data_IF_619702314929
#
_entry.id   IF_619702314929
#
_cell.length_a   1.000
_cell.length_b   1.000
_cell.length_c   1.000
_cell.angle_alpha   90.00
_cell.angle_beta   90.00
_cell.angle_gamma   90.00
#
_symmetry.space_group_name_H-M   'P 1'
#
loop_
_entity.id
_entity.type
_entity.pdbx_description
1 polymer ?
#
# COMPACT_ATOMS: atom_id res chain seq x y z
N UNK A 1 -14.29 17.54 40.41
CA UNK A 1 -13.99 16.04 40.32
C UNK A 1 -15.77 15.63 41.56
N UNK A 2 -16.77 15.68 41.11
CA UNK A 2 -17.38 15.16 41.97
C UNK A 2 -18.62 14.36 41.42
N UNK A 3 -18.01 13.65 40.53
CA UNK A 3 -18.50 12.47 39.62
C UNK A 3 -18.44 11.25 40.27
N UNK A 4 -19.09 10.98 40.83
CA UNK A 4 -19.35 9.60 40.75
C UNK A 4 -20.08 9.03 39.52
N UNK A 5 -19.08 7.62 38.93
CA UNK A 5 -20.00 7.29 37.66
C UNK A 5 -19.39 5.96 38.30
N UNK A 6 -21.21 5.26 37.62
CA UNK A 6 -21.32 3.86 37.20
C UNK A 6 -21.41 3.71 35.61
N UNK A 7 -20.47 2.81 35.02
CA UNK A 7 -20.74 2.19 34.41
C UNK A 7 -20.95 0.72 34.32
N UNK A 8 -22.12 0.23 34.54
CA UNK A 8 -21.94 -1.61 34.08
C UNK A 8 -22.69 -1.39 32.90
N UNK A 9 -21.24 -1.93 31.55
CA UNK A 9 -22.14 -2.71 30.30
C UNK A 9 -21.97 -4.02 30.60
N UNK A 10 -23.54 -4.59 30.48
CA UNK A 10 -23.14 -6.22 30.69
C UNK A 10 -23.67 -6.44 29.35
N UNK A 11 -22.68 -7.14 28.46
CA UNK A 11 -22.91 -8.06 27.44
C UNK A 11 -23.92 -9.19 27.70
N UNK A 12 -25.07 -9.27 26.79
CA UNK A 12 -25.93 -10.34 26.75
C UNK A 12 -24.92 -11.22 26.40
N UNK A 13 -25.23 -12.52 26.82
CA UNK A 13 -24.45 -13.49 26.21
C UNK A 13 -22.87 -14.11 26.72
N UNK A 14 -22.28 -13.28 27.46
CA UNK A 14 -21.10 -13.37 28.17
C UNK A 14 -20.89 -13.06 29.61
N UNK A 15 -20.02 -13.75 30.05
CA UNK A 15 -19.90 -14.08 31.90
C UNK A 15 -18.53 -12.45 32.06
N UNK A 16 -19.00 -11.41 31.36
CA UNK A 16 -18.00 -10.59 31.68
C UNK A 16 -18.88 -9.36 32.07
N UNK A 17 -18.57 -8.69 33.39
CA UNK A 17 -19.28 -7.72 33.89
C UNK A 17 -17.64 -6.31 33.78
N UNK A 18 -17.96 -5.68 33.06
CA UNK A 18 -17.39 -4.02 33.22
C UNK A 18 -17.20 -3.02 34.27
N UNK A 19 -17.13 -3.40 35.08
CA UNK A 19 -16.95 -1.81 35.62
C UNK A 19 -16.09 -0.79 35.56
N UNK A 20 -16.77 0.84 35.84
CA UNK A 20 -15.65 1.68 35.37
C UNK A 20 -15.68 2.52 37.50
N UNK A 21 -14.66 3.25 36.98
CA UNK A 21 -14.27 3.78 38.24
C UNK A 21 -14.17 4.89 38.38
N UNK A 22 -13.88 6.15 38.80
CA UNK A 22 -13.75 7.24 38.86
C UNK A 22 -13.04 7.63 39.95
N UNK A 23 -11.75 8.25 39.95
CA UNK A 23 -11.09 8.52 41.26
C UNK A 23 -11.40 8.04 42.84
N UNK A 24 -12.71 7.20 42.92
CA UNK A 24 -13.49 6.37 44.05
C UNK A 24 -13.26 4.91 44.13
N UNK A 25 -12.92 4.05 45.28
CA UNK A 25 -12.83 2.95 44.82
C UNK A 25 -14.44 2.23 44.85
N UNK A 26 -15.40 3.00 44.71
CA UNK A 26 -16.76 2.48 45.02
C UNK A 26 -17.46 2.71 43.29
N UNK A 27 -17.89 1.86 42.51
CA UNK A 27 -18.41 2.40 41.24
C UNK A 27 -19.72 3.35 41.12
N UNK A 28 -19.79 4.19 40.29
CA UNK A 28 -20.77 5.40 39.71
C UNK A 28 -21.61 5.51 38.92
N UNK A 29 -22.80 5.73 39.25
CA UNK A 29 -23.64 5.89 38.48
C UNK A 29 -23.73 7.35 37.44
N UNK A 30 -23.76 7.76 36.90
CA UNK A 30 -24.29 9.33 36.35
C UNK A 30 -23.49 9.32 35.05
N UNK A 31 -23.62 10.39 34.15
CA UNK A 31 -22.54 10.65 33.05
C UNK A 31 -21.39 11.25 33.49
N UNK A 32 -20.30 11.01 32.81
CA UNK A 32 -18.57 10.94 32.97
C UNK A 32 -18.52 12.21 31.88
N UNK A 33 -18.17 13.23 33.05
CA UNK A 33 -17.32 14.28 32.13
C UNK A 33 -15.65 14.38 31.99
N UNK A 34 -15.37 13.62 30.86
CA UNK A 34 -14.63 13.60 30.30
C UNK A 34 -12.90 14.74 30.49
N UNK A 35 -13.47 15.54 30.42
CA UNK A 35 -12.92 16.91 30.81
C UNK A 35 -11.91 16.96 32.13
N UNK A 36 -12.48 16.48 33.05
CA UNK A 36 -12.19 17.11 34.43
C UNK A 36 -11.46 15.11 35.10
N UNK A 37 -11.55 13.96 34.45
CA UNK A 37 -11.06 13.12 34.59
C UNK A 37 -9.18 12.74 34.61
N UNK A 38 -8.51 12.57 35.15
CA UNK A 38 -7.25 12.65 35.02
C UNK A 38 -6.94 10.85 34.50
N UNK A 39 -8.36 10.02 34.94
CA UNK A 39 -7.60 8.98 34.65
C UNK A 39 -8.87 7.78 34.92
N UNK A 40 -8.95 6.89 34.24
CA UNK A 40 -10.49 5.66 34.48
C UNK A 40 -9.98 4.59 34.98
N UNK A 41 -10.21 3.69 35.69
CA UNK A 41 -9.50 2.22 36.16
C UNK A 41 -10.75 1.68 35.32
N UNK A 42 -10.34 0.35 34.89
CA UNK A 42 -11.19 -0.17 34.14
C UNK A 42 -10.92 -1.76 35.02
N UNK A 43 -12.34 -2.50 35.48
CA UNK A 43 -11.90 -3.46 36.44
C UNK A 43 -13.22 -4.32 35.66
N UNK A 44 -12.17 -5.49 34.82
CA UNK A 44 -12.64 -6.90 34.04
C UNK A 44 -12.99 -7.68 34.92
N UNK A 45 -14.13 -8.18 35.34
CA UNK A 45 -14.82 -9.72 35.99
C UNK A 45 -14.94 -10.77 35.02
N UNK A 46 -14.34 -11.74 34.84
CA UNK A 46 -15.05 -12.99 34.05
C UNK A 46 -15.26 -13.68 35.29
N UNK A 47 -16.96 -14.27 34.91
CA UNK A 47 -17.82 -14.72 36.29
C UNK A 47 -18.27 -16.05 35.61
N UNK A 48 -17.28 -16.43 33.95
CA UNK A 48 -17.40 -17.99 33.78
C UNK A 48 -16.60 -18.41 33.90
N UNK A 49 -16.33 -19.79 33.85
CA UNK A 49 -15.60 -21.28 33.88
C UNK A 49 -14.31 -21.56 32.82
N UNK A 50 -14.92 -20.37 31.85
CA UNK A 50 -14.07 -20.73 30.44
C UNK A 50 -13.34 -18.66 30.49
N UNK A 51 -11.96 -19.10 30.04
CA UNK A 51 -11.28 -17.57 29.34
C UNK A 51 -12.64 -16.99 28.63
N UNK A 52 -12.34 -16.07 28.44
CA UNK A 52 -12.89 -15.29 27.34
C UNK A 52 -11.94 -13.54 27.26
N UNK A 53 -12.40 -13.30 26.16
CA UNK A 53 -11.90 -12.03 25.39
C UNK A 53 -13.11 -11.07 25.14
N UNK A 54 -12.74 -9.74 25.64
CA UNK A 54 -13.09 -8.57 25.21
C UNK A 54 -13.17 -7.60 24.92
N UNK A 55 -13.46 -6.53 23.77
CA UNK A 55 -12.98 -5.77 22.91
C UNK A 55 -13.56 -4.38 23.88
N UNK A 56 -11.66 -3.45 23.91
CA UNK A 56 -12.10 -2.51 24.67
C UNK A 56 -12.91 -1.21 23.63
N UNK A 57 -12.58 -1.52 22.32
CA UNK A 57 -13.15 -0.26 21.93
C UNK A 57 -14.81 -0.41 21.61
N UNK A 58 -15.21 -0.81 22.03
CA UNK A 58 -16.50 -1.33 22.23
C UNK A 58 -17.58 -1.11 23.32
N UNK A 59 -16.44 -0.81 24.63
CA UNK A 59 -16.88 -0.78 25.64
C UNK A 59 -16.70 1.26 26.21
N UNK A 60 -15.80 1.56 25.46
CA UNK A 60 -14.85 2.77 25.79
C UNK A 60 -15.35 4.26 25.01
N UNK A 61 -15.56 4.00 23.70
CA UNK A 61 -16.35 5.24 22.60
C UNK A 61 -15.11 6.76 22.83
N UNK A 62 -13.85 6.50 23.44
CA UNK A 62 -13.19 7.51 23.81
C UNK A 62 -11.47 6.94 23.83
N UNK A 63 -10.91 8.13 22.92
CA UNK A 63 -9.31 7.80 22.63
C UNK A 63 -8.30 8.64 23.46
N UNK A 64 -8.60 9.00 24.46
CA UNK A 64 -7.65 9.48 25.59
C UNK A 64 -7.80 10.03 26.54
N UNK A 65 -6.32 9.06 26.61
CA UNK A 65 -5.95 9.14 28.50
C UNK A 65 -6.37 8.84 29.40
N UNK A 66 -6.04 7.25 29.61
CA UNK A 66 -6.45 6.69 30.58
C UNK A 66 -5.67 5.70 31.06
N UNK A 67 -4.44 5.34 32.05
CA UNK A 67 -4.12 4.27 32.64
C UNK A 67 -4.94 3.23 32.50
N UNK A 68 -4.91 1.81 31.47
CA UNK A 68 -5.73 0.80 31.88
C UNK A 68 -4.58 -0.44 32.72
N UNK A 69 -5.44 -0.55 33.59
CA UNK A 69 -4.85 -1.59 34.55
C UNK A 69 -5.58 -2.71 33.93
N UNK A 70 -4.54 -3.61 33.59
CA UNK A 70 -5.40 -5.04 33.37
C UNK A 70 -5.12 -5.63 34.22
N UNK A 71 -5.83 -6.69 34.95
CA UNK A 71 -5.45 -8.00 36.10
C UNK A 71 -4.49 -8.52 35.61
N UNK A 72 -3.52 -9.73 36.56
CA UNK A 72 -2.97 -10.68 35.94
C UNK A 72 -3.77 -11.61 35.57
N UNK A 73 -3.63 -12.48 34.25
CA UNK A 73 -4.43 -13.49 33.96
C UNK A 73 -5.48 -13.06 32.25
N UNK A 74 -5.32 -11.29 32.32
CA UNK A 74 -6.36 -10.93 31.28
C UNK A 74 -5.09 -10.20 30.72
N UNK A 75 -5.37 -10.37 29.10
CA UNK A 75 -5.11 -9.68 27.98
C UNK A 75 -5.95 -8.81 27.38
N UNK A 76 -5.74 -7.75 27.26
CA UNK A 76 -6.27 -6.81 26.51
C UNK A 76 -6.01 -6.68 25.24
N UNK A 77 -6.72 -7.55 24.05
CA UNK A 77 -7.08 -7.28 22.48
C UNK A 77 -7.44 -5.73 21.81
N UNK A 78 -6.66 -5.19 22.05
CA UNK A 78 -7.43 -3.82 21.17
C UNK A 78 -7.30 -4.23 19.71
N UNK A 79 -8.61 -5.38 19.23
CA UNK A 79 -8.43 -5.03 18.05
C UNK A 79 -9.53 -3.61 17.78
N UNK A 80 -9.09 -3.24 16.88
CA UNK A 80 -9.58 -1.36 16.36
C UNK A 80 -9.55 -2.23 15.38
N UNK A 81 -11.06 -2.73 14.75
CA UNK A 81 -11.47 -2.78 13.48
C UNK A 81 -10.72 -2.40 12.60
N UNK A 82 -9.97 -2.88 11.94
CA UNK A 82 -9.52 -2.06 10.45
C UNK A 82 -10.66 -2.10 9.81
N UNK A 83 -10.92 -0.48 9.33
CA UNK A 83 -11.81 0.06 8.75
C UNK A 83 -12.00 -0.51 7.54
N UNK A 84 -12.91 -0.97 6.46
CA UNK A 84 -13.07 -1.75 5.53
C UNK A 84 -13.10 -0.32 4.09
N UNK A 85 -11.99 -0.79 3.25
CA UNK A 85 -12.10 -0.02 1.86
C UNK A 85 -13.17 1.13 1.90
N UNK A 86 -14.48 0.61 1.40
CA UNK A 86 -15.55 1.51 1.71
C UNK A 86 -15.83 2.33 3.01
N UNK A 87 -15.35 2.53 4.07
CA UNK A 87 -15.52 2.97 5.23
C UNK A 87 -14.29 4.02 4.94
N UNK A 88 -12.99 3.64 4.66
CA UNK A 88 -11.90 4.55 4.04
C UNK A 88 -12.50 5.54 3.36
N UNK A 89 -13.05 5.07 2.09
CA UNK A 89 -13.92 5.86 0.99
C UNK A 89 -14.33 6.92 1.44
N UNK A 90 -15.31 6.61 2.23
CA UNK A 90 -16.52 7.35 3.27
C UNK A 90 -16.00 8.80 4.12
N UNK A 91 -15.37 8.50 4.95
CA UNK A 91 -14.03 8.77 5.98
C UNK A 91 -13.42 10.25 5.11
N UNK A 92 -12.70 9.51 3.77
CA UNK A 92 -12.09 11.00 3.30
C UNK A 92 -13.25 11.60 2.12
N UNK A 93 -15.06 11.61 2.45
CA UNK A 93 -15.50 12.47 1.81
C UNK A 93 -16.03 11.96 0.27
N UNK A 94 -15.21 10.66 -0.37
CA UNK A 94 -14.76 10.34 -1.34
C UNK A 94 -16.56 9.27 -1.86
N UNK A 95 -16.17 9.71 -3.10
CA UNK A 95 -17.57 8.44 -3.63
C UNK A 95 -16.87 7.95 -4.95
N UNK A 96 -17.45 7.12 -5.86
CA UNK A 96 -16.92 6.47 -7.14
C UNK A 96 -17.96 6.15 -8.16
N UNK A 97 -17.09 5.81 -9.47
CA UNK A 97 -18.35 5.58 -10.59
C UNK A 97 -18.14 4.10 -10.22
N UNK A 98 -19.30 3.69 -10.68
CA UNK A 98 -20.02 2.26 -10.74
C UNK A 98 -19.80 2.06 -12.70
N UNK A 99 -19.01 2.90 -12.75
CA UNK A 99 -19.07 2.16 -14.33
C UNK A 99 -17.29 1.19 -14.61
N UNK A 100 -17.34 0.79 -15.35
CA UNK A 100 -15.94 -0.13 -15.61
C UNK A 100 -15.15 1.06 -16.97
N UNK A 101 -14.20 1.66 -16.42
CA UNK A 101 -13.64 2.43 -17.42
C UNK A 101 -12.77 1.25 -18.81
N UNK A 102 -13.25 1.74 -19.86
CA UNK A 102 -12.02 1.06 -21.29
C UNK A 102 -10.99 1.29 -21.12
N UNK A 103 -10.15 0.21 -20.52
CA UNK A 103 -8.33 0.67 -20.68
C UNK A 103 -7.54 0.40 -22.03
N UNK A 104 -8.55 0.24 -23.29
CA UNK A 104 -7.93 0.45 -24.30
C UNK A 104 -7.75 2.04 -24.95
N UNK A 105 -8.61 3.23 -24.15
CA UNK A 105 -8.92 4.47 -24.22
C UNK A 105 -8.27 5.07 -23.36
N UNK A 106 -7.46 5.97 -23.97
CA UNK A 106 -6.67 7.29 -22.97
C UNK A 106 -8.32 7.61 -21.83
N UNK A 107 -7.51 7.61 -20.46
CA UNK A 107 -8.45 8.67 -19.54
C UNK A 107 -8.77 9.99 -20.07
N UNK A 108 -10.13 10.05 -19.99
CA UNK A 108 -10.74 11.33 -20.33
C UNK A 108 -11.19 12.02 -18.73
N UNK A 109 -10.90 11.65 -17.82
CA UNK A 109 -11.70 11.89 -16.26
C UNK A 109 -10.41 13.07 -15.67
N UNK A 110 -11.57 13.90 -15.07
CA UNK A 110 -10.96 15.27 -14.27
C UNK A 110 -11.55 15.75 -13.41
N UNK A 111 -10.55 16.19 -12.68
CA UNK A 111 -11.20 17.06 -10.84
C UNK A 111 -11.14 15.88 -9.82
N UNK A 112 -12.65 16.21 -9.69
CA UNK A 112 -13.31 14.69 -8.49
C UNK A 112 -13.67 13.70 -8.61
N UNK A 113 -13.90 13.59 -10.12
CA UNK A 113 -15.04 12.42 -11.01
C UNK A 113 -13.95 10.64 -10.98
N UNK A 114 -12.65 10.73 -10.77
CA UNK A 114 -12.33 9.62 -11.22
C UNK A 114 -11.57 9.19 -10.37
N UNK A 115 -12.64 8.16 -9.82
CA UNK A 115 -12.58 6.93 -8.73
C UNK A 115 -13.53 5.98 -9.43
N UNK A 116 -12.91 4.84 -8.98
CA UNK A 116 -13.66 3.69 -9.80
C UNK A 116 -12.99 2.25 -8.73
N UNK A 117 -14.15 1.60 -9.09
CA UNK A 117 -13.81 0.64 -7.95
C UNK A 117 -13.46 -0.97 -8.62
N UNK A 118 -12.11 -1.70 -8.64
CA UNK A 118 -12.18 -2.95 -8.98
C UNK A 118 -11.62 -4.22 -7.74
N UNK A 119 -11.78 -5.73 -8.04
CA UNK A 119 -11.23 -6.11 -7.32
C UNK A 119 -9.84 -6.71 -6.41
N UNK A 120 -8.55 -6.40 -5.78
CA UNK A 120 -7.38 -6.69 -5.63
C UNK A 120 -8.20 -8.08 -4.86
N UNK A 121 -6.82 -8.78 -4.22
CA UNK A 121 -6.56 -10.08 -3.18
C UNK A 121 -7.35 -9.91 -1.80
N UNK A 122 -7.64 -8.58 -1.78
CA UNK A 122 -8.35 -8.47 -0.05
C UNK A 122 -9.50 -8.33 -0.45
N UNK A 123 -10.10 -8.09 -1.22
CA UNK A 123 -11.11 -7.03 -1.56
C UNK A 123 -11.79 -5.81 -2.51
N UNK A 124 -13.07 -5.49 -2.28
CA UNK A 124 -12.82 -4.34 -3.02
C UNK A 124 -11.75 -2.82 -3.04
N UNK A 125 -11.30 -2.48 -3.96
CA UNK A 125 -10.41 -1.52 -4.03
C UNK A 125 -10.70 -0.12 -4.87
N UNK A 126 -10.97 0.89 -3.74
CA UNK A 126 -10.92 1.89 -4.71
C UNK A 126 -9.78 2.60 -5.38
N UNK A 127 -9.49 2.84 -7.08
CA UNK A 127 -8.88 3.45 -7.55
C UNK A 127 -9.06 4.70 -7.90
N UNK A 128 -7.98 5.58 -8.49
CA UNK A 128 -7.99 6.66 -9.11
C UNK A 128 -7.40 6.60 -10.27
N UNK A 129 -8.14 7.72 -11.18
CA UNK A 129 -8.36 7.50 -12.94
C UNK A 129 -8.40 8.82 -13.34
N UNK A 130 -7.27 9.09 -14.45
CA UNK A 130 -7.31 10.22 -15.12
C UNK A 130 -6.51 11.71 -14.61
N UNK A 131 -6.97 12.46 -14.84
CA UNK A 131 -6.58 14.16 -14.08
C UNK A 131 -7.00 14.23 -13.27
N UNK A 132 -6.88 13.33 -11.87
CA UNK A 132 -7.75 13.85 -10.44
C UNK A 132 -6.75 14.77 -9.86
N UNK A 133 -7.88 15.78 -8.80
CA UNK A 133 -7.24 16.46 -8.20
C UNK A 133 -7.46 17.02 -6.48
N UNK A 134 -7.95 15.64 -6.20
CA UNK A 134 -8.45 15.33 -5.24
C UNK A 134 -7.86 13.78 -3.97
N UNK A 135 -6.50 13.70 -4.55
CA UNK A 135 -5.84 12.57 -4.32
C UNK A 135 -4.11 13.05 -3.24
N UNK A 136 -4.05 14.18 -3.47
CA UNK A 136 -3.02 14.74 -2.07
C UNK A 136 -3.09 14.41 -0.94
N UNK A 137 -1.92 13.99 -0.44
CA UNK A 137 -1.23 13.12 1.12
C UNK A 137 -0.27 13.91 1.28
N UNK A 138 -0.44 14.75 2.65
CA UNK A 138 1.10 15.06 3.31
C UNK A 138 1.24 13.96 3.87
N UNK A 139 2.17 13.29 4.26
CA UNK A 139 2.67 12.77 5.11
C UNK A 139 4.12 12.33 5.23
N UNK A 140 4.95 12.18 6.69
CA UNK A 140 6.30 12.34 6.68
C UNK A 140 7.12 13.65 5.88
N UNK A 141 6.20 14.88 5.96
CA UNK A 141 6.82 16.17 5.54
C UNK A 141 7.01 16.03 3.88
N UNK A 142 6.12 15.01 3.59
CA UNK A 142 6.39 14.64 2.10
C UNK A 142 5.28 14.80 1.19
N UNK A 143 4.99 15.08 -0.11
CA UNK A 143 3.72 15.37 -1.08
C UNK A 143 3.86 13.61 -1.39
N UNK A 144 2.59 13.47 -1.22
CA UNK A 144 2.12 12.16 -2.15
C UNK A 144 0.92 12.08 -2.93
N UNK A 145 0.58 11.25 -3.46
CA UNK A 145 -0.22 11.07 -3.94
C UNK A 145 -1.25 9.31 -3.85
N UNK A 146 -2.66 9.52 -3.66
CA UNK A 146 -2.86 8.18 -4.01
C UNK A 146 -3.41 7.60 -4.88
N UNK A 147 -3.36 6.14 -4.53
CA UNK A 147 -3.07 5.75 -5.56
C UNK A 147 -4.13 4.89 -5.51
N UNK A 148 -4.56 3.94 -4.55
CA UNK A 148 -5.99 3.33 -4.38
C UNK A 148 -6.59 3.15 -2.81
N UNK A 149 -7.44 3.14 -2.57
CA UNK A 149 -8.01 2.40 -1.13
C UNK A 149 -7.91 0.72 -1.40
N UNK A 150 -7.14 0.21 -1.07
CA UNK A 150 -6.56 -1.35 -0.96
C UNK A 150 -8.25 -2.14 -0.46
N UNK A 151 -8.40 -3.08 -0.72
CA UNK A 151 -9.65 -4.02 -0.33
C UNK A 151 -9.49 -4.08 1.16
N UNK A 152 -8.54 -4.02 2.14
CA UNK A 152 -8.45 -4.39 2.81
C UNK A 152 -8.39 -2.95 4.07
N UNK A 153 -8.61 -1.82 2.97
CA UNK A 153 -8.55 -0.42 3.46
C UNK A 153 -7.31 0.48 4.24
N UNK A 154 -6.38 -0.64 3.75
CA UNK A 154 -4.91 0.63 3.65
C UNK A 154 -4.97 1.16 2.63
N UNK A 155 -4.43 2.73 2.49
CA UNK A 155 -4.57 3.38 1.50
C UNK A 155 -3.21 3.70 0.52
N UNK A 156 -2.78 3.04 -0.20
CA UNK A 156 -1.49 2.79 -0.74
C UNK A 156 -1.74 3.59 -1.94
N UNK A 157 -0.37 4.92 -1.84
CA UNK A 157 0.01 6.33 -2.52
C UNK A 157 1.48 6.05 -2.59
N UNK A 158 1.78 7.09 -3.69
CA UNK A 158 3.09 7.18 -4.57
C UNK A 158 3.65 8.37 -3.76
N UNK A 159 5.56 8.20 -3.47
CA UNK A 159 5.89 9.68 -3.83
C UNK A 159 5.88 10.27 -4.60
N UNK A 160 5.12 11.74 -4.41
CA UNK A 160 5.36 12.99 -5.46
C UNK A 160 6.41 13.55 -5.03
N UNK A 161 7.64 13.23 -6.07
CA UNK A 161 8.57 13.80 -6.11
C UNK A 161 8.44 14.81 -6.77
N UNK A 162 8.00 15.77 -7.35
CA UNK A 162 8.03 16.88 -7.76
C UNK A 162 8.32 17.71 -7.02
N UNK A 163 9.30 18.38 -6.67
CA UNK A 163 9.58 19.86 -5.42
C UNK A 163 9.40 20.76 -6.12
N UNK A 164 8.71 22.03 -5.24
CA UNK A 164 9.03 23.26 -5.58
C UNK A 164 9.37 23.99 -6.44
N UNK A 165 11.14 22.74 -6.41
CA UNK A 165 12.21 23.09 -7.11
C UNK A 165 12.64 22.50 -8.58
N UNK A 166 11.58 21.80 -9.05
CA UNK A 166 11.77 21.25 -10.41
C UNK A 166 12.73 20.04 -10.50
N UNK A 167 13.15 19.22 -9.84
CA UNK A 167 14.13 18.25 -9.78
C UNK A 167 13.63 17.27 -8.34
N UNK A 168 13.83 15.78 -9.63
CA UNK A 168 13.08 14.35 -8.37
C UNK A 168 14.67 13.99 -7.89
N UNK A 169 14.23 13.38 -6.81
CA UNK A 169 15.33 13.20 -5.74
C UNK A 169 16.24 11.63 -6.59
N UNK A 170 17.61 12.40 -6.72
CA UNK A 170 18.40 11.84 -7.76
C UNK A 170 18.76 10.42 -7.49
N UNK A 171 18.84 10.37 -5.82
CA UNK A 171 18.83 8.88 -4.82
C UNK A 171 18.58 7.82 -5.51
N UNK A 172 17.12 8.21 -6.09
CA UNK A 172 16.32 7.01 -6.59
C UNK A 172 16.15 7.13 -8.16
N UNK A 173 17.09 7.51 -8.63
CA UNK A 173 17.82 7.23 -10.03
C UNK A 173 18.47 5.84 -10.64
N UNK A 174 18.29 5.01 -11.08
CA UNK A 174 18.85 3.37 -10.87
C UNK A 174 18.65 3.55 -12.52
N UNK A 175 20.57 3.43 -12.74
CA UNK A 175 20.83 2.91 -14.00
C UNK A 175 20.74 1.96 -14.73
N UNK A 176 20.38 2.24 -16.07
CA UNK A 176 20.38 0.69 -16.88
C UNK A 176 21.74 -0.03 -16.85
N UNK A 177 22.79 0.45 -16.49
CA UNK A 177 23.95 -0.25 -16.70
C UNK A 177 23.83 -1.54 -15.32
N UNK A 178 23.05 -1.33 -14.13
CA UNK A 178 23.01 -1.42 -12.82
C UNK A 178 22.11 -3.05 -13.18
N UNK A 179 21.38 -3.04 -13.86
CA UNK A 179 20.57 -4.09 -14.27
C UNK A 179 21.39 -5.06 -15.74
N UNK A 180 22.47 -4.68 -15.82
CA UNK A 180 23.35 -5.47 -16.73
C UNK A 180 24.10 -6.51 -16.58
N UNK A 181 24.27 -6.92 -15.02
CA UNK A 181 25.28 -7.51 -14.45
C UNK A 181 24.12 -8.43 -13.44
N UNK A 182 24.17 -9.64 -13.74
CA UNK A 182 23.61 -10.57 -14.48
C UNK A 182 22.38 -10.67 -15.19
N UNK A 183 22.26 -10.84 -16.03
CA UNK A 183 20.71 -11.07 -16.91
C UNK A 183 20.25 -11.76 -17.84
N UNK A 184 21.29 -12.67 -17.95
CA UNK A 184 21.43 -13.54 -18.75
C UNK A 184 20.34 -15.07 -17.82
N UNK A 185 19.53 -14.64 -16.91
CA UNK A 185 18.80 -16.08 -16.76
C UNK A 185 17.58 -15.71 -15.95
N UNK A 186 16.64 -16.26 -16.14
CA UNK A 186 15.05 -16.07 -16.07
C UNK A 186 14.84 -15.68 -14.44
N UNK A 187 16.14 -16.05 -13.39
CA UNK A 187 16.53 -15.72 -12.00
C UNK A 187 16.79 -14.33 -12.14
N UNK A 188 17.08 -13.57 -12.98
CA UNK A 188 17.15 -11.81 -12.45
C UNK A 188 15.94 -10.74 -13.32
N UNK A 189 14.70 -11.71 -13.06
CA UNK A 189 13.49 -11.23 -13.82
C UNK A 189 12.82 -10.53 -12.18
N UNK A 190 12.52 -9.64 -12.34
CA UNK A 190 11.62 -8.97 -11.23
C UNK A 190 12.04 -8.25 -10.01
N UNK A 191 11.70 -7.83 -9.18
CA UNK A 191 11.64 -6.77 -7.68
C UNK A 191 12.80 -7.89 -6.70
N UNK A 192 12.77 -8.54 -6.37
CA UNK A 192 13.78 -9.62 -5.97
C UNK A 192 14.30 -10.88 -6.96
N UNK A 193 15.22 -11.33 -6.82
CA UNK A 193 16.28 -12.13 -7.36
C UNK A 193 15.98 -13.60 -7.18
N UNK A 194 16.31 -14.10 -7.73
CA UNK A 194 16.69 -16.11 -7.16
C UNK A 194 17.78 -16.45 -7.57
N UNK A 195 18.31 -17.90 -8.14
CA UNK A 195 18.74 -18.96 -8.08
C UNK A 195 19.27 -19.00 -9.62
N UNK A 196 19.99 -18.45 -10.38
CA UNK A 196 21.20 -18.65 -11.96
C UNK A 196 21.30 -20.02 -12.03
N UNK A 197 20.98 -20.35 -13.13
CA UNK A 197 21.08 -21.88 -13.48
C UNK A 197 19.96 -23.02 -13.09
N UNK A 198 19.02 -22.55 -12.03
CA UNK A 198 17.94 -23.63 -11.78
C UNK A 198 17.43 -24.28 -12.47
N UNK A 199 17.04 -25.48 -12.25
CA UNK A 199 16.09 -26.42 -13.55
C UNK A 199 14.38 -26.35 -12.85
N UNK A 200 14.13 -25.48 -11.64
CA UNK A 200 13.05 -25.54 -11.31
C UNK A 200 12.57 -24.02 -11.18
N UNK A 201 11.16 -23.54 -11.34
CA UNK A 201 10.41 -22.31 -11.23
C UNK A 201 10.89 -21.58 -10.05
N UNK A 202 10.46 -22.16 -8.94
CA UNK A 202 10.27 -21.92 -7.37
C UNK A 202 11.83 -21.57 -7.49
N UNK A 203 12.80 -22.14 -7.46
CA UNK A 203 14.42 -22.06 -6.99
C UNK A 203 15.24 -20.66 -8.02
N UNK A 204 14.38 -20.51 -9.85
CA UNK A 204 14.54 -19.43 -10.35
C UNK A 204 14.04 -18.25 -9.82
N UNK A 205 12.71 -18.47 -9.27
CA UNK A 205 11.95 -17.43 -8.42
C UNK A 205 12.08 -16.96 -7.07
N UNK A 206 13.47 -17.68 -6.59
CA UNK A 206 13.33 -17.61 -4.87
C UNK A 206 13.44 -16.95 -4.06
N UNK A 207 13.83 -15.45 -4.85
CA UNK A 207 13.46 -13.80 -3.95
C UNK A 207 14.74 -13.51 -2.58
N UNK A 208 15.62 -14.41 -3.48
CA UNK A 208 16.91 -14.28 -2.44
C UNK A 208 18.11 -12.77 -2.22
N UNK A 209 18.14 -12.34 -3.46
CA UNK A 209 18.46 -11.19 -3.44
C UNK A 209 17.86 -10.06 -3.95
N UNK A 210 18.24 -8.24 -3.54
CA UNK A 210 17.73 -7.79 -4.02
C UNK A 210 17.88 -7.15 -5.72
N UNK A 211 16.83 -6.93 -6.18
CA UNK A 211 17.14 -5.56 -7.38
C UNK A 211 17.78 -4.42 -6.99
N UNK A 212 18.19 -4.07 -8.11
CA UNK A 212 18.91 -2.46 -7.76
C UNK A 212 17.73 -1.33 -7.47
N UNK A 213 16.58 -1.44 -8.03
CA UNK A 213 15.24 -1.00 -7.79
C UNK A 213 14.69 -1.33 -6.67
N UNK A 214 14.61 -2.36 -5.83
CA UNK A 214 14.74 -2.72 -4.61
C UNK A 214 15.83 -1.99 -3.36
N UNK A 215 16.99 -2.14 -3.56
CA UNK A 215 17.95 -1.73 -3.04
C UNK A 215 17.27 -0.24 -2.58
N UNK A 216 17.34 1.06 -4.06
CA UNK A 216 16.88 1.99 -3.67
C UNK A 216 15.80 2.55 -3.18
N UNK A 217 14.82 2.21 -3.39
CA UNK A 217 13.66 2.56 -2.23
C UNK A 217 13.51 1.87 -0.90
N UNK A 218 14.70 0.96 -0.85
CA UNK A 218 14.63 0.57 0.78
C UNK A 218 15.33 1.53 0.80
N UNK A 219 16.73 2.24 1.06
CA UNK A 219 17.75 2.64 1.47
C UNK A 219 16.49 3.85 1.68
N UNK A 220 15.74 4.64 0.41
CA UNK A 220 14.85 5.93 0.99
C UNK A 220 14.08 5.63 1.66
N UNK A 221 13.43 4.28 1.72
CA UNK A 221 12.57 4.27 2.99
C UNK A 221 12.84 4.34 4.63
N UNK A 222 14.07 3.71 4.15
CA UNK A 222 14.83 3.95 6.05
C UNK A 222 15.05 5.81 5.97
N UNK A 223 15.70 6.29 5.37
CA UNK A 223 16.20 7.61 5.61
C UNK A 223 15.05 8.50 5.42
N UNK A 224 13.57 8.08 5.04
CA UNK A 224 12.80 8.79 4.24
C UNK A 224 11.28 8.85 5.44
N UNK A 225 11.24 7.77 6.35
CA UNK A 225 9.99 7.25 7.05
C UNK A 225 10.59 6.39 8.17
N UNK A 226 11.56 5.38 8.29
CA UNK A 226 11.91 4.87 9.61
C UNK A 226 12.81 5.56 10.68
N UNK A 227 14.06 6.47 9.94
CA UNK A 227 14.27 7.62 10.69
C UNK A 227 13.90 9.12 11.00
N UNK A 228 12.34 8.69 10.39
CA UNK A 228 11.68 10.56 10.68
C UNK A 228 10.20 9.76 11.72
N UNK A 229 10.38 8.14 12.20
CA UNK A 229 9.48 8.13 13.54
C UNK A 229 8.18 7.62 12.48
N UNK A 230 7.46 7.61 11.63
CA UNK A 230 6.71 7.51 10.44
C UNK A 230 6.32 6.38 10.30
N UNK A 231 7.30 4.90 10.27
CA UNK A 231 7.05 3.42 10.60
C UNK A 231 5.93 3.11 10.77
N UNK A 232 5.47 3.41 11.80
CA UNK A 232 4.15 2.54 12.73
C UNK A 232 2.98 3.04 11.68
N UNK A 233 2.43 4.19 10.77
CA UNK A 233 1.77 4.57 10.16
C UNK A 233 1.21 3.51 8.89
N UNK A 234 2.82 3.51 8.66
CA UNK A 234 3.10 2.41 7.14
C UNK A 234 2.48 0.49 7.42
N UNK A 235 1.32 0.56 6.71
CA UNK A 235 0.92 -1.01 6.51
C UNK A 235 1.55 -1.87 5.81
N UNK A 236 1.70 -3.29 6.20
CA UNK A 236 2.22 -3.93 5.38
C UNK A 236 1.21 -4.65 4.46
N UNK A 237 1.53 -3.90 3.62
CA UNK A 237 0.77 -4.14 2.24
C UNK A 237 1.29 -5.29 1.06
N UNK A 238 0.19 -5.54 0.07
CA UNK A 238 0.86 -6.17 -1.30
C UNK A 238 1.52 -5.58 -2.06
N UNK A 239 2.51 -5.69 -2.27
CA UNK A 239 3.29 -5.19 -3.57
C UNK A 239 3.57 -6.20 -4.69
N UNK A 240 2.85 -6.48 -5.86
CA UNK A 240 3.12 -7.55 -6.69
C UNK A 240 3.73 -7.18 -7.83
N UNK A 241 4.75 -8.39 -7.51
CA UNK A 241 5.84 -8.48 -9.08
C UNK A 241 5.61 -9.89 -9.41
N UNK A 242 4.07 -9.91 -10.72
CA UNK A 242 3.54 -10.72 -10.86
C UNK A 242 4.60 -11.62 -11.86
N UNK A 243 4.88 -12.37 -11.73
CA UNK A 243 6.27 -13.31 -12.52
C UNK A 243 5.27 -14.47 -13.18
N UNK A 244 3.57 -14.51 -13.11
CA UNK A 244 3.26 -15.92 -14.04
C UNK A 244 3.37 -15.81 -15.55
N UNK A 245 3.79 -16.48 -16.20
CA UNK A 245 4.20 -17.20 -17.35
C UNK A 245 2.64 -17.39 -18.47
N UNK A 246 3.17 -16.17 -19.34
CA UNK A 246 2.12 -16.59 -20.72
C UNK A 246 2.83 -17.26 -21.77
N UNK A 247 3.79 -17.39 -21.90
CA UNK A 247 5.12 -18.17 -22.74
C UNK A 247 6.21 -18.30 -22.18
N UNK A 248 6.44 -19.52 -22.95
CA UNK A 248 7.72 -19.68 -22.39
C UNK A 248 8.08 -21.14 -20.94
N UNK A 249 8.70 -20.86 -20.22
CA UNK A 249 8.65 -22.04 -18.94
C UNK A 249 9.26 -21.00 -17.55
N UNK A 250 9.88 -19.61 -17.75
CA UNK A 250 10.13 -18.77 -16.73
C UNK A 250 11.65 -19.35 -16.16
N UNK A 251 12.49 -20.56 -16.83
CA UNK A 251 13.53 -20.92 -16.08
C UNK A 251 14.83 -21.19 -17.14
N UNK A 252 15.74 -20.62 -16.14
CA UNK A 252 17.03 -20.53 -16.47
C UNK A 252 17.12 -19.86 -17.86
N UNK A 253 17.74 -20.14 -18.96
CA UNK A 253 18.16 -19.50 -19.90
C UNK A 253 16.81 -18.87 -21.03
N UNK A 254 15.83 -19.78 -21.08
CA UNK A 254 14.67 -20.11 -21.63
C UNK A 254 13.87 -18.94 -22.11
N UNK A 255 13.44 -18.72 -23.55
CA UNK A 255 12.72 -17.48 -24.27
C UNK A 255 11.06 -17.41 -22.74
N UNK A 256 11.08 -16.35 -22.07
CA UNK A 256 9.84 -16.36 -21.62
C UNK A 256 9.28 -15.07 -21.84
N UNK A 257 7.81 -14.67 -21.69
CA UNK A 257 7.04 -13.97 -21.74
C UNK A 257 6.01 -14.13 -20.40
N UNK A 258 5.60 -12.65 -19.57
CA UNK A 258 5.35 -12.73 -18.49
C UNK A 258 4.16 -12.08 -18.57
N UNK A 259 2.62 -12.51 -17.66
CA UNK A 259 1.56 -12.20 -17.71
C UNK A 259 1.16 -10.57 -17.86
N UNK A 260 1.77 -9.73 -16.61
CA UNK A 260 2.27 -7.86 -17.32
C UNK A 260 2.15 -7.67 -18.30
N UNK A 261 3.23 -7.72 -18.94
CA UNK A 261 3.22 -7.85 -20.65
C UNK A 261 2.42 -7.96 -21.33
N UNK A 262 1.72 -9.18 -21.55
CA UNK A 262 0.43 -9.80 -22.27
C UNK A 262 -0.92 -8.45 -22.15
N UNK A 263 -0.79 -8.79 -20.76
CA UNK A 263 -1.87 -7.34 -19.85
C UNK A 263 -1.95 -6.20 -20.34
N UNK A 264 -0.79 -5.48 -20.67
CA UNK A 264 -0.19 -4.41 -20.99
C UNK A 264 -0.93 -4.20 -22.58
N UNK A 265 -0.22 -5.23 -23.35
CA UNK A 265 -1.09 -5.36 -24.90
C UNK A 265 -2.32 -5.71 -24.91
N UNK A 266 -2.74 -6.15 -24.14
CA UNK A 266 -4.58 -6.60 -24.60
C UNK A 266 -5.58 -5.86 -23.78
N UNK A 267 -4.62 -4.53 -23.02
CA UNK A 267 -5.39 -3.56 -22.43
C UNK A 267 -6.25 -3.77 -21.48
N UNK A 268 -5.94 -5.01 -20.40
CA UNK A 268 -6.36 -5.89 -19.02
C UNK A 268 -6.34 -5.97 -18.26
N UNK A 269 -6.02 -4.94 -17.59
CA UNK A 269 -5.09 -4.59 -16.18
C UNK A 269 -5.71 -5.34 -15.15
N UNK A 270 -5.11 -6.30 -13.96
CA UNK A 270 -5.73 -6.57 -13.14
C UNK A 270 -5.38 -5.82 -11.65
N UNK A 271 -5.86 -5.50 -10.60
CA UNK A 271 -5.31 -5.79 -9.17
C UNK A 271 -4.87 -6.88 -8.45
N UNK A 272 -4.88 -7.93 -8.89
CA UNK A 272 -4.71 -8.93 -8.08
C UNK A 272 -3.15 -10.02 -8.15
N UNK A 273 -2.95 -10.42 -7.63
CA UNK A 273 -1.72 -10.79 -7.41
C UNK A 273 -1.70 -12.34 -7.33
N UNK A 274 -2.08 -13.14 -7.99
CA UNK A 274 -2.32 -14.40 -8.32
C UNK A 274 -1.66 -15.29 -7.37
N UNK A 275 0.14 -15.25 -7.78
CA UNK A 275 0.67 -16.39 -7.12
C UNK A 275 1.44 -15.63 -5.59
N UNK A 276 1.10 -16.50 -4.73
CA UNK A 276 1.67 -15.66 -3.41
C UNK A 276 2.95 -15.37 -3.40
N UNK A 277 4.49 -16.21 -4.19
CA UNK A 277 5.63 -16.05 -4.27
C UNK A 277 5.59 -14.61 -4.61
N UNK A 278 4.90 -14.24 -5.48
CA UNK A 278 5.11 -12.59 -6.38
C UNK A 278 4.23 -11.41 -5.10
N UNK A 279 3.69 -11.93 -4.23
CA UNK A 279 2.87 -10.88 -3.06
C UNK A 279 4.18 -10.81 -2.04
N UNK A 280 4.87 -9.63 -2.35
CA UNK A 280 5.86 -9.13 -1.71
C UNK A 280 5.10 -8.68 0.01
N UNK A 281 5.28 -8.65 0.42
CA UNK A 281 4.81 -8.30 2.01
C UNK A 281 6.21 -8.61 2.93
N UNK A 282 5.98 -8.01 4.24
CA UNK A 282 6.14 -7.87 5.70
C UNK A 282 6.05 -9.61 6.21
N UNK A 283 4.48 -9.65 5.96
CA UNK A 283 4.18 -10.99 6.61
C UNK A 283 4.04 -11.84 5.58
N UNK A 284 4.31 -13.32 6.11
CA UNK A 284 4.11 -14.37 5.32
C UNK A 284 2.66 -15.00 5.50
N UNK A 285 1.62 -14.24 5.73
CA UNK A 285 0.40 -14.29 6.35
C UNK A 285 -0.36 -14.02 4.98
N UNK A 286 -0.27 -12.93 4.13
CA UNK A 286 -0.49 -11.91 3.11
C UNK A 286 0.54 -12.03 1.93
N UNK A 287 1.99 -12.46 2.01
CA UNK A 287 2.34 -12.98 0.90
C UNK A 287 3.48 -13.67 1.35
N UNK A 288 4.57 -13.44 1.01
CA UNK A 288 5.96 -14.50 0.17
C UNK A 288 7.04 -14.15 1.86
N UNK A 289 6.45 -12.87 2.30
CA UNK A 289 7.63 -12.23 3.89
C UNK A 289 8.88 -12.09 3.13
N UNK A 290 9.27 -11.70 2.00
CA UNK A 290 10.30 -11.11 1.92
C UNK A 290 11.11 -9.68 2.19
N UNK A 291 10.01 -9.00 2.31
CA UNK A 291 10.23 -7.64 2.44
C UNK A 291 10.89 -7.00 3.75
N UNK A 292 11.61 -6.29 3.66
CA UNK A 292 12.59 -5.86 4.73
C UNK A 292 11.99 -4.43 5.33
N UNK A 293 11.53 -3.84 4.36
CA UNK A 293 10.81 -2.54 4.27
C UNK A 293 9.67 -2.76 3.94
N UNK A 294 8.43 -1.88 4.18
CA UNK A 294 7.05 -1.59 3.58
C UNK A 294 7.13 -0.80 2.29
N UNK A 295 7.79 -1.04 1.25
CA UNK A 295 7.76 0.01 0.47
C UNK A 295 7.92 -1.08 -0.74
N UNK A 296 7.96 -0.23 -1.75
CA UNK A 296 7.93 -0.84 -3.30
C UNK A 296 7.75 -0.08 -4.63
N UNK A 297 7.65 -0.43 -5.84
CA UNK A 297 6.77 1.08 -7.12
C UNK A 297 6.11 0.37 -7.07
N UNK A 298 4.90 1.08 -8.17
CA UNK A 298 4.21 1.26 -9.22
C UNK A 298 3.84 -0.24 -10.11
N UNK A 299 3.20 -0.84 -10.33
CA UNK A 299 3.03 -1.91 -11.50
C UNK A 299 2.73 -1.45 -12.43
N UNK A 300 2.90 -1.67 -13.49
CA UNK A 300 2.12 -1.47 -15.00
C UNK A 300 0.60 -1.42 -15.13
N UNK A 301 0.15 -2.70 -14.13
CA UNK A 301 -1.08 -2.54 -13.94
C UNK A 301 -2.29 -1.74 -13.48
N UNK A 302 -1.38 -0.81 -12.22
CA UNK A 302 -1.75 0.28 -11.47
C UNK A 302 -1.43 1.52 -12.30
N UNK A 303 -0.56 1.64 -13.08
CA UNK A 303 -0.56 2.36 -14.10
C UNK A 303 -1.64 2.93 -15.59
N UNK A 304 -1.94 1.57 -15.55
CA UNK A 304 -2.96 1.56 -16.70
C UNK A 304 -4.26 1.90 -16.12
N UNK A 305 -4.52 1.59 -14.37
CA UNK A 305 -6.00 1.88 -13.82
C UNK A 305 -6.25 3.47 -13.27
N UNK A 306 -4.77 3.90 -13.78
CA UNK A 306 -4.46 5.11 -13.42
C UNK A 306 -4.85 6.47 -14.65
N UNK A 307 -4.90 5.54 -15.39
CA UNK A 307 -5.17 6.03 -17.10
C UNK A 307 -4.13 6.30 -18.24
N UNK A 308 -3.46 5.45 -17.86
CA UNK A 308 -1.88 5.55 -18.86
C UNK A 308 -2.40 3.82 -19.92
N UNK A 309 -1.86 4.22 -21.50
CA UNK A 309 -2.19 3.16 -22.18
C UNK A 309 -0.40 2.47 -22.84
N UNK A 310 -0.30 1.67 -23.52
CA UNK A 310 0.60 1.34 -24.17
C UNK A 310 0.93 2.31 -25.09
N UNK A 311 0.14 3.04 -26.20
CA UNK A 311 0.44 3.80 -27.46
C UNK A 311 0.21 5.18 -27.43
N UNK A 312 -0.25 5.51 -26.43
CA UNK A 312 0.07 7.08 -26.10
C UNK A 312 0.19 7.62 -24.85
N UNK A 313 0.46 8.83 -25.22
CA UNK A 313 0.71 9.77 -24.30
C UNK A 313 -0.82 10.80 -24.00
N UNK A 314 -0.69 10.78 -22.42
CA UNK A 314 -2.25 11.45 -21.84
C UNK A 314 -1.97 11.92 -20.49
N UNK A 315 -2.91 12.82 -20.34
CA UNK A 315 -2.50 13.50 -19.09
C UNK A 315 -3.35 12.67 -17.75
N UNK A 316 -2.77 12.02 -16.86
CA UNK A 316 -3.00 11.76 -15.93
C UNK A 316 -1.97 11.86 -14.68
N UNK A 317 -2.67 11.60 -13.67
CA UNK A 317 -2.10 11.96 -12.58
C UNK A 317 -0.82 11.61 -12.10
N UNK A 318 -0.47 10.44 -12.66
CA UNK A 318 0.88 9.48 -12.18
C UNK A 318 1.66 10.18 -13.35
N UNK A 319 1.11 10.89 -14.60
CA UNK A 319 2.22 11.56 -15.57
C UNK A 319 3.48 12.25 -15.14
N UNK A 320 3.51 13.40 -14.47
CA UNK A 320 3.89 14.04 -13.87
C UNK A 320 5.00 13.48 -13.22
N UNK A 321 4.39 12.08 -11.86
CA UNK A 321 4.97 11.49 -10.97
C UNK A 321 6.52 11.23 -11.47
N UNK A 322 5.80 9.83 -12.83
CA UNK A 322 6.22 8.87 -13.44
C UNK A 322 7.39 9.31 -14.25
N UNK A 323 7.46 10.97 -15.08
CA UNK A 323 8.44 11.51 -16.02
C UNK A 323 9.18 12.30 -15.50
N UNK A 324 10.05 12.46 -16.09
CA UNK A 324 10.48 14.01 -16.18
C UNK A 324 11.46 14.20 -17.68
N UNK A 325 11.73 15.31 -17.75
CA UNK A 325 12.53 15.77 -19.17
C UNK A 325 13.43 14.55 -20.24
N UNK A 326 14.06 13.53 -19.40
CA UNK A 326 15.27 12.74 -19.83
C UNK A 326 15.19 11.90 -19.08
N UNK A 327 14.49 11.04 -18.17
CA UNK A 327 14.17 10.00 -18.08
C UNK A 327 12.65 9.58 -17.46
N UNK A 328 12.14 8.32 -17.25
CA UNK A 328 11.07 7.75 -17.08
C UNK A 328 11.41 7.25 -15.32
N UNK A 329 10.19 6.33 -15.62
CA UNK A 329 10.24 5.19 -13.76
C UNK A 329 10.06 3.92 -14.65
N UNK A 330 10.71 3.12 -13.81
CA UNK A 330 10.42 1.78 -13.18
C UNK A 330 9.64 1.31 -12.51
N UNK A 331 8.94 0.45 -13.28
CA UNK A 331 7.62 -0.35 -12.68
C UNK A 331 8.36 -1.41 -12.03
N UNK A 332 7.35 -2.82 -11.15
CA UNK A 332 7.73 -4.35 -10.41
C UNK A 332 7.36 -4.46 -11.59
N UNK A 333 6.72 -4.72 -12.47
CA UNK A 333 6.12 -5.46 -13.57
C UNK A 333 7.02 -5.75 -14.60
N UNK A 334 7.38 -7.24 -14.62
CA UNK A 334 8.36 -7.90 -15.54
C UNK A 334 7.79 -8.28 -16.77
N UNK A 335 8.29 -8.48 -17.75
CA UNK A 335 7.57 -8.43 -19.08
C UNK A 335 7.96 -9.87 -19.89
N UNK A 336 9.43 -9.46 -19.87
CA UNK A 336 9.72 -10.97 -20.77
C UNK A 336 11.52 -11.40 -20.50
N UNK A 337 11.76 -12.49 -20.47
CA UNK A 337 13.59 -12.71 -20.65
C UNK A 337 13.36 -12.74 -21.90
N UNK A 338 14.00 -12.32 -22.69
CA UNK A 338 14.39 -12.45 -24.50
C UNK A 338 15.71 -11.99 -24.59
N UNK A 339 16.54 -12.73 -25.64
CA UNK A 339 17.87 -12.59 -26.64
C UNK A 339 18.49 -12.81 -25.37
N UNK A 340 18.60 -13.46 -24.45
CA UNK A 340 19.76 -13.27 -23.40
C UNK A 340 19.94 -12.05 -22.41
N UNK A 341 18.57 -11.30 -21.93
CA UNK A 341 18.17 -10.20 -21.26
C UNK A 341 17.19 -9.77 -20.40
N UNK A 342 16.55 -9.53 -19.73
CA UNK A 342 15.72 -9.07 -18.42
C UNK A 342 14.92 -8.06 -19.08
N UNK A 343 13.46 -7.75 -19.06
CA UNK A 343 12.69 -6.76 -19.77
C UNK A 343 11.92 -6.76 -18.58
N UNK A 344 11.63 -5.68 -18.04
CA UNK A 344 10.78 -4.56 -17.00
C UNK A 344 9.55 -3.65 -17.44
N UNK A 345 8.92 -3.73 -17.28
CA UNK A 345 7.75 -2.10 -18.39
C UNK A 345 8.45 -0.82 -17.62
N UNK A 346 8.36 0.02 -18.19
CA UNK A 346 8.92 1.66 -17.76
C UNK A 346 7.22 2.59 -18.31
N UNK A 347 7.72 3.70 -17.18
CA UNK A 347 6.57 4.83 -17.78
C UNK A 347 7.88 5.78 -18.17
N UNK A 348 7.19 6.35 -19.33
CA UNK A 348 8.18 6.84 -20.25
C UNK A 348 7.34 8.08 -21.24
N UNK A 349 7.51 9.14 -21.21
CA UNK A 349 6.70 10.30 -21.85
C UNK A 349 5.25 10.03 -21.57
N UNK A 350 4.67 9.28 -20.70
CA UNK A 350 3.12 9.28 -20.40
C UNK A 350 2.49 7.95 -20.71
N UNK A 351 3.23 7.25 -21.40
CA UNK A 351 3.27 6.12 -22.05
C UNK A 351 3.75 4.78 -21.51
N UNK A 352 3.47 3.60 -21.00
CA UNK A 352 3.87 2.32 -20.27
C UNK A 352 4.10 1.69 -21.76
N UNK A 353 5.77 1.04 -21.53
CA UNK A 353 6.42 0.56 -22.70
C UNK A 353 6.38 -1.01 -21.92
N UNK A 354 6.10 -2.05 -22.78
CA UNK A 354 7.02 -3.02 -22.62
C UNK A 354 7.52 -3.77 -23.34
N UNK A 355 8.41 -2.63 -24.19
CA UNK A 355 9.33 -2.63 -24.90
C UNK A 355 10.65 -3.00 -24.44
N UNK A 356 11.41 -4.11 -24.75
CA UNK A 356 13.20 -4.18 -24.45
C UNK A 356 13.95 -2.84 -24.70
N UNK A 357 13.59 -2.59 -26.37
CA UNK A 357 14.59 -0.94 -26.51
C UNK A 357 14.40 -0.05 -25.73
N UNK A 358 13.39 0.13 -25.24
CA UNK A 358 13.09 1.64 -24.49
C UNK A 358 13.38 1.61 -23.03
N UNK A 359 12.94 0.76 -22.50
CA UNK A 359 12.91 0.63 -21.31
C UNK A 359 14.74 0.43 -20.56
N UNK A 360 15.58 -0.61 -21.43
CA UNK A 360 16.79 -0.67 -21.26
C UNK A 360 17.98 0.48 -21.36
N UNK A 361 17.84 1.06 -22.17
CA UNK A 361 18.61 1.92 -22.86
C UNK A 361 18.82 3.27 -22.02
N UNK A 362 17.71 3.57 -21.15
CA UNK A 362 17.52 4.83 -20.47
C UNK A 362 17.77 4.52 -18.57
N UNK A 363 18.32 5.35 -17.72
CA UNK A 363 18.47 5.55 -16.20
C UNK A 363 17.00 6.23 -15.95
N UNK A 364 16.46 4.95 -15.27
CA UNK A 364 15.03 5.77 -14.96
C UNK A 364 14.66 5.63 -13.18
N UNK A 365 13.96 6.36 -12.81
CA UNK A 365 13.39 6.66 -11.48
C UNK A 365 12.99 5.24 -10.89
N UNK A 366 12.98 4.83 -9.60
CA UNK A 366 12.58 4.16 -8.97
C UNK A 366 11.52 4.62 -8.19
N UNK A 367 10.60 4.86 -8.49
CA UNK A 367 9.29 5.58 -7.62
C UNK A 367 8.68 4.92 -6.55
N UNK A 368 8.70 5.50 -4.88
CA UNK A 368 8.39 4.99 -3.97
C UNK A 368 7.06 4.88 -3.95
N UNK A 369 6.68 3.68 -3.38
CA UNK A 369 5.57 3.37 -3.24
C UNK A 369 4.75 2.91 -1.93
N UNK A 370 4.34 3.39 -0.70
CA UNK A 370 3.85 2.89 0.79
C UNK A 370 2.32 2.70 0.85
N UNK A 371 1.92 1.76 1.51
CA UNK A 371 0.80 2.03 1.91
C UNK A 371 0.37 2.72 3.60
N UNK A 372 -0.73 3.17 3.68
CA UNK A 372 -0.74 3.91 5.31
C UNK A 372 -2.15 3.32 5.72
N UNK A 373 -1.98 2.75 7.35
CA UNK A 373 -3.54 2.29 8.05
C UNK A 373 -4.76 3.38 7.35
N UNK A 374 -5.62 2.80 7.22
CA UNK A 374 -6.85 3.03 7.14
C UNK A 374 -7.58 4.61 7.80
N UNK A 375 -7.02 4.26 8.87
CA UNK A 375 -7.10 5.33 9.68
C UNK A 375 -6.13 6.49 10.39
N UNK A 376 -4.94 6.54 9.35
CA UNK A 376 -3.94 7.18 9.68
C UNK A 376 -4.41 8.83 9.43
N UNK A 377 -5.52 8.98 8.70
CA UNK A 377 -5.60 10.06 7.72
C UNK A 377 -6.51 10.80 8.53
N UNK A 378 -6.84 11.76 9.20
CA UNK A 378 -6.91 12.35 9.80
C UNK A 378 -8.06 13.75 9.66
N UNK A 379 -7.53 14.95 8.29
CA UNK A 379 -7.86 15.69 8.11
C UNK A 379 -7.55 16.08 6.40
N UNK A 380 -8.47 17.43 6.06
CA UNK A 380 -7.65 17.79 5.05
C UNK A 380 -8.78 17.08 3.68
N UNK A 381 -8.75 17.59 2.27
CA UNK A 381 -9.90 16.85 1.25
C UNK A 381 -9.41 16.79 0.07
N UNK A 382 -8.28 16.50 0.44
CA UNK A 382 -7.19 15.47 -0.69
C UNK A 382 -6.82 16.73 -1.89
N UNK A 383 -7.00 18.50 -1.81
CA UNK A 383 -6.58 19.00 -2.87
C UNK A 383 -5.08 19.49 -2.93
N UNK A 384 -4.65 19.88 -3.62
CA UNK A 384 -3.32 20.62 -3.32
C UNK A 384 -3.11 21.56 -2.74
N UNK A 385 -4.46 21.98 -2.31
CA UNK A 385 -4.39 23.22 -1.48
C UNK A 385 -4.31 22.67 0.28
N UNK A 386 -4.85 22.05 0.24
CA UNK A 386 -5.66 21.26 1.40
C UNK A 386 -5.58 19.98 1.27
N UNK A 387 -4.14 18.98 1.24
CA UNK A 387 -3.82 17.56 0.95
C UNK A 387 -4.81 16.79 2.90
N UNK A 388 -4.97 15.60 2.08
CA UNK A 388 -4.91 14.67 3.32
C UNK A 388 -3.73 14.74 4.29
N UNK A 389 -3.83 14.72 5.72
CA UNK A 389 -2.65 14.67 6.32
C UNK A 389 -2.90 13.69 7.37
N UNK A 390 -1.33 13.32 7.60
CA UNK A 390 -1.51 12.18 7.99
C UNK A 390 -0.49 13.04 9.60
N UNK A 391 -1.15 12.48 10.84
CA UNK A 391 -0.40 13.22 12.03
C UNK A 391 -0.38 12.25 13.39
#
# INVERSE_FOLDING_TARGET
NNGTVKYGVGYSGSNITVKYYHDTQDPVTGTVDYGKSKFIKLYIQNTGSTATTATLSTILGYEKGGDLIVPSGYTLVNEKKALSSKEVLQRLGLSYSKETPNFSLTSAENGTNGIYAAEDDLGTSYYFRGNVTNNYVNFAGKAWRIIRINGDGTIRMIYDSLPTEGRRDSTLLVNSSDFTAPMNDNAYVGYMYGTAGSSTYESTHSNSTNSPIKNAVDQWYDKNIVNTGYEDYVADAIYCNDRSVYEGTGIGTAETGYMPGNRLLSSTPTLKCVNKNDRFTKSTTLGNGKLTKKVGVVTSDEVMYAGATSSESNAYYLYEILNDSSNGSWTMSPIAFSNGGVYSSCVLNGAIYASPDICYFTSNYAVPVISIKGDAIISGTGTSNNPFKVE
#
